data_IF_919390303448
#
_entry.id   IF_919390303448
#
_cell.length_a   1.000
_cell.length_b   1.000
_cell.length_c   1.000
_cell.angle_alpha   90.00
_cell.angle_beta   90.00
_cell.angle_gamma   90.00
#
_symmetry.space_group_name_H-M   'P 1'
#
loop_
_entity.id
_entity.type
_entity.pdbx_description
1 polymer ?
#
# COMPACT_ATOMS: atom_id res chain seq x y z
N UNK A 1 -2.05 -11.54 -18.83
CA UNK A 1 -2.12 -12.90 -17.89
C UNK A 1 -2.73 -13.99 -18.82
N UNK A 2 -3.63 -14.17 -19.52
CA UNK A 2 -4.36 -15.45 -20.19
C UNK A 2 -3.13 -16.44 -20.52
N UNK A 3 -2.00 -16.07 -20.71
CA UNK A 3 -1.08 -16.93 -21.10
C UNK A 3 -0.65 -17.88 -19.67
N UNK A 4 -0.99 -17.55 -18.57
CA UNK A 4 -0.54 -18.19 -17.94
C UNK A 4 -1.57 -19.27 -17.15
N UNK A 5 -1.46 -20.68 -17.13
CA UNK A 5 -2.44 -22.19 -17.46
C UNK A 5 -2.22 -22.59 -15.65
N UNK A 6 -0.95 -22.63 -15.30
CA UNK A 6 -0.53 -23.47 -13.75
C UNK A 6 -0.75 -22.62 -12.83
N UNK A 7 -0.93 -22.65 -11.55
CA UNK A 7 -1.69 -22.83 -10.55
C UNK A 7 -0.32 -21.70 -9.76
N UNK A 8 -1.36 -20.23 -9.38
CA UNK A 8 -0.10 -19.22 -8.82
C UNK A 8 -0.55 -18.79 -6.97
N UNK A 9 1.21 -18.97 -6.69
CA UNK A 9 0.92 -18.69 -5.38
C UNK A 9 2.37 -17.36 -4.95
N UNK A 10 1.33 -16.60 -5.08
CA UNK A 10 1.91 -14.68 -5.06
C UNK A 10 2.27 -14.75 -3.83
N UNK A 11 3.40 -14.15 -3.64
CA UNK A 11 4.06 -13.66 -1.67
C UNK A 11 4.46 -12.39 -2.15
N UNK A 12 4.91 -11.07 -1.02
CA UNK A 12 5.26 -9.99 -1.28
C UNK A 12 4.81 -9.58 0.53
N UNK A 13 5.50 -8.45 0.31
CA UNK A 13 5.88 -7.86 2.16
C UNK A 13 5.05 -6.43 1.51
N UNK A 14 4.83 -5.78 2.94
CA UNK A 14 3.93 -4.43 2.29
C UNK A 14 5.06 -3.21 2.65
N UNK A 15 6.32 -3.99 3.23
CA UNK A 15 7.31 -2.52 2.70
C UNK A 15 8.56 -3.59 1.24
N UNK A 16 7.86 -4.17 0.80
CA UNK A 16 8.27 -5.01 -0.70
C UNK A 16 8.20 -3.83 -1.81
N UNK A 17 8.67 -3.38 -3.08
CA UNK A 17 8.09 -2.30 -3.84
C UNK A 17 7.34 -3.11 -4.79
N UNK A 18 7.46 -4.39 -5.13
CA UNK A 18 6.43 -5.04 -5.95
C UNK A 18 5.58 -5.93 -5.39
N UNK A 19 4.73 -5.17 -3.89
CA UNK A 19 3.41 -5.67 -3.59
C UNK A 19 2.16 -5.71 -4.16
N UNK A 20 2.31 -4.33 -5.07
CA UNK A 20 1.22 -4.08 -5.87
C UNK A 20 1.05 -5.55 -7.32
N UNK A 21 2.07 -5.76 -7.60
CA UNK A 21 2.05 -7.28 -8.43
C UNK A 21 1.19 -8.49 -7.81
N UNK A 22 1.17 -8.55 -6.34
CA UNK A 22 0.32 -9.63 -6.08
C UNK A 22 -1.33 -9.46 -5.79
N UNK A 23 -1.83 -8.53 -5.83
CA UNK A 23 -2.96 -7.56 -5.94
C UNK A 23 -3.83 -7.86 -6.66
N UNK A 24 -2.88 -7.28 -8.05
CA UNK A 24 -2.78 -7.46 -9.95
C UNK A 24 -3.01 -8.72 -10.41
N UNK A 25 -2.16 -9.88 -9.74
CA UNK A 25 -2.13 -11.31 -10.17
C UNK A 25 -3.96 -11.80 -9.48
N UNK A 26 -3.98 -11.28 -8.49
CA UNK A 26 -5.41 -11.89 -7.50
C UNK A 26 -6.49 -11.69 -8.48
N UNK A 27 -6.58 -10.35 -9.34
CA UNK A 27 -7.54 -9.65 -9.30
C UNK A 27 -7.34 -10.61 -11.02
N UNK A 28 -6.76 -10.45 -11.74
CA UNK A 28 -6.69 -10.60 -13.48
C UNK A 28 -6.23 -12.07 -13.92
N UNK A 29 -5.83 -13.36 -12.72
CA UNK A 29 -5.74 -14.53 -12.87
C UNK A 29 -7.16 -15.42 -13.11
N UNK A 30 -6.92 -16.37 -14.21
CA UNK A 30 -8.12 -17.00 -13.87
C UNK A 30 -8.07 -18.68 -13.65
N UNK A 31 -6.72 -18.87 -13.20
CA UNK A 31 -6.49 -19.84 -12.55
C UNK A 31 -6.29 -20.53 -10.94
N UNK A 32 -6.44 -21.13 -10.33
CA UNK A 32 -5.95 -22.06 -9.36
C UNK A 32 -5.18 -21.08 -8.40
N UNK A 33 -5.49 -19.90 -7.49
CA UNK A 33 -4.43 -18.83 -7.25
C UNK A 33 -4.48 -18.29 -5.85
N UNK A 34 -3.60 -18.45 -4.71
CA UNK A 34 -3.38 -17.65 -3.65
C UNK A 34 -2.58 -16.55 -3.42
N UNK A 35 -2.61 -16.08 -2.31
CA UNK A 35 -1.98 -14.50 -1.90
C UNK A 35 -0.88 -14.40 -0.84
N UNK A 36 -0.25 -14.18 -0.41
CA UNK A 36 0.91 -14.22 1.26
C UNK A 36 1.25 -13.06 1.21
N UNK A 37 0.59 -12.04 2.21
CA UNK A 37 1.41 -10.40 2.10
C UNK A 37 1.17 -10.26 3.87
N UNK A 38 2.76 -10.36 4.03
CA UNK A 38 3.40 -10.00 5.31
C UNK A 38 3.68 -8.68 5.60
N UNK A 39 4.61 -8.09 6.67
CA UNK A 39 4.79 -7.08 6.72
C UNK A 39 6.09 -6.60 6.54
N UNK A 40 6.83 -7.75 5.50
CA UNK A 40 8.27 -7.58 5.21
C UNK A 40 8.75 -7.08 4.32
N UNK A 41 9.77 -6.33 3.96
CA UNK A 41 10.73 -6.08 3.24
C UNK A 41 11.17 -6.78 1.98
N UNK A 42 11.82 -6.87 0.99
CA UNK A 42 12.16 -7.37 0.06
C UNK A 42 12.66 -8.95 0.43
N UNK A 43 12.23 -9.55 1.42
CA UNK A 43 12.58 -10.94 2.01
C UNK A 43 12.00 -11.98 1.91
N UNK A 44 12.14 -13.66 1.65
CA UNK A 44 11.48 -14.41 1.93
C UNK A 44 10.79 -14.46 3.40
N UNK A 45 9.38 -14.72 3.63
CA UNK A 45 9.16 -14.98 5.02
C UNK A 45 9.76 -15.55 5.80
N UNK A 46 10.23 -16.29 5.91
CA UNK A 46 10.65 -16.77 7.00
C UNK A 46 11.70 -16.38 7.12
N UNK A 47 12.51 -15.48 6.48
CA UNK A 47 13.84 -14.11 7.06
C UNK A 47 12.98 -12.94 7.39
N UNK A 48 11.72 -13.04 7.06
CA UNK A 48 10.82 -11.63 7.03
C UNK A 48 11.52 -10.69 8.09
N UNK A 49 11.89 -9.55 7.61
CA UNK A 49 11.92 -8.30 8.51
C UNK A 49 11.52 -7.12 7.94
N UNK A 50 10.51 -6.48 8.63
CA UNK A 50 10.16 -6.22 10.12
C UNK A 50 9.38 -7.68 9.97
N UNK A 51 9.19 -7.79 11.49
CA UNK A 51 8.57 -9.30 11.35
C UNK A 51 6.87 -9.06 11.73
N UNK A 52 6.14 -10.39 12.40
CA UNK A 52 6.72 -11.51 12.41
C UNK A 52 6.94 -12.14 10.74
N UNK A 53 7.68 -13.08 11.12
CA UNK A 53 8.32 -14.07 10.04
C UNK A 53 7.58 -15.60 10.31
N UNK A 54 7.52 -15.91 9.64
CA UNK A 54 6.40 -17.43 9.26
C UNK A 54 7.23 -17.91 8.99
N UNK A 55 6.64 -19.78 8.77
CA UNK A 55 7.35 -21.05 8.91
C UNK A 55 6.62 -20.93 6.70
N UNK A 56 7.67 -20.19 6.29
CA UNK A 56 7.31 -20.04 4.73
C UNK A 56 7.54 -21.35 4.21
N UNK A 57 8.61 -22.23 3.99
CA UNK A 57 9.09 -23.02 4.08
C UNK A 57 8.56 -24.93 3.51
N UNK A 58 7.18 -24.69 4.91
CA UNK A 58 6.58 -25.30 5.45
C UNK A 58 5.05 -24.91 4.07
N UNK A 59 5.03 -23.93 4.48
CA UNK A 59 3.91 -23.27 3.54
C UNK A 59 4.33 -23.29 2.08
N UNK A 60 5.34 -23.36 1.38
CA UNK A 60 5.63 -23.47 0.08
C UNK A 60 5.53 -25.39 -0.14
N UNK A 61 5.74 -26.34 0.68
CA UNK A 61 5.62 -27.21 1.05
C UNK A 61 4.45 -27.82 0.55
N UNK A 62 3.46 -27.25 1.03
CA UNK A 62 2.22 -27.79 1.20
C UNK A 62 1.64 -27.27 -0.47
N UNK A 63 1.85 -26.40 -0.57
CA UNK A 63 1.57 -25.73 -2.25
C UNK A 63 2.11 -26.69 -3.26
N UNK A 64 3.51 -27.48 -3.14
CA UNK A 64 4.23 -28.61 -3.86
C UNK A 64 3.77 -29.75 -4.15
N UNK A 65 3.53 -29.83 -2.56
CA UNK A 65 3.00 -31.26 -2.24
C UNK A 65 1.29 -31.62 -2.91
N UNK A 66 0.44 -30.40 -2.84
CA UNK A 66 -0.79 -30.99 -3.71
C UNK A 66 -0.44 -30.53 -4.82
N UNK A 67 -0.10 -29.44 -5.67
CA UNK A 67 0.30 -29.14 -6.94
C UNK A 67 0.95 -30.12 -8.23
N UNK A 68 2.02 -30.61 -7.18
CA UNK A 68 2.98 -31.74 -7.99
C UNK A 68 2.93 -33.00 -7.43
N UNK A 69 2.39 -33.40 -6.26
CA UNK A 69 2.49 -34.78 -6.17
C UNK A 69 0.64 -35.20 -5.57
N UNK A 70 -0.32 -34.08 -6.22
CA UNK A 70 -1.70 -34.60 -5.91
C UNK A 70 -1.67 -34.84 -4.52
N UNK A 71 -1.56 -34.59 -3.56
CA UNK A 71 -1.31 -35.00 -2.33
C UNK A 71 -2.98 -33.53 -1.85
N UNK A 72 -3.87 -34.25 -0.93
CA UNK A 72 -4.34 -33.04 -0.18
C UNK A 72 -4.02 -32.60 1.14
N UNK A 73 -3.52 -31.29 0.89
CA UNK A 73 -2.97 -30.44 2.19
C UNK A 73 -3.32 -29.78 2.38
N UNK A 74 -4.73 -29.98 2.14
CA UNK A 74 -5.81 -28.89 2.69
C UNK A 74 -5.46 -27.07 2.59
N UNK A 75 -4.60 -27.04 1.61
CA UNK A 75 -3.72 -25.55 1.48
C UNK A 75 -5.34 -24.63 0.07
N UNK A 76 -5.91 -25.54 -0.42
CA UNK A 76 -6.74 -24.59 -1.59
C UNK A 76 -8.27 -24.22 -0.42
N UNK A 77 -8.03 -24.83 0.84
CA UNK A 77 -9.54 -25.00 1.61
C UNK A 77 -9.26 -23.35 2.56
N UNK A 78 -7.98 -23.01 2.53
CA UNK A 78 -7.93 -21.71 3.45
C UNK A 78 -7.95 -20.63 2.56
N UNK A 79 -8.34 -19.27 3.22
CA UNK A 79 -8.47 -18.03 2.84
C UNK A 79 -7.26 -17.71 1.48
N UNK A 80 -7.99 -17.62 -0.44
CA UNK A 80 -7.32 -17.31 -1.12
C UNK A 80 -6.29 -15.84 -0.90
N UNK A 81 -6.60 -15.04 -0.11
CA UNK A 81 -5.83 -14.18 0.38
C UNK A 81 -5.63 -14.13 2.18
N UNK A 82 -4.00 -14.57 2.07
CA UNK A 82 -4.16 -13.70 3.88
C UNK A 82 -2.96 -12.79 3.46
N UNK A 83 -3.59 -11.23 4.39
CA UNK A 83 -2.85 -10.24 4.68
C UNK A 83 -2.22 -9.87 5.98
N UNK A 84 -1.16 -9.52 6.21
CA UNK A 84 -1.08 -8.84 7.51
C UNK A 84 -1.46 -7.89 7.48
N UNK A 85 -2.60 -7.04 8.47
CA UNK A 85 -2.97 -6.03 8.94
C UNK A 85 -2.58 -5.06 9.95
N UNK A 86 -1.89 -4.58 9.55
CA UNK A 86 -0.43 -3.44 10.50
C UNK A 86 -1.37 -2.27 11.35
N UNK A 87 -0.90 -2.78 12.21
CA UNK A 87 -1.21 -1.08 13.02
C UNK A 87 -0.64 0.02 13.05
N UNK A 88 -1.15 0.93 13.58
CA UNK A 88 -0.35 2.14 13.63
C UNK A 88 0.87 2.08 14.37
N UNK A 89 1.79 2.51 13.65
CA UNK A 89 2.97 2.83 14.55
C UNK A 89 4.12 4.28 14.52
N UNK A 90 4.14 4.53 15.19
CA UNK A 90 5.49 6.02 15.38
C UNK A 90 6.69 5.64 14.13
N UNK A 91 6.32 6.40 13.05
CA UNK A 91 7.51 6.73 11.87
C UNK A 91 8.51 6.58 12.48
N UNK A 92 9.52 4.92 11.82
CA UNK A 92 10.55 4.80 12.13
C UNK A 92 11.31 3.91 10.92
N UNK A 93 12.80 4.40 10.61
CA UNK A 93 13.29 4.07 9.20
C UNK A 93 13.78 2.51 9.23
N UNK A 94 13.24 1.85 10.44
CA UNK A 94 13.70 0.42 10.64
C UNK A 94 12.77 0.21 11.54
N UNK A 95 12.10 -1.42 11.30
CA UNK A 95 10.94 -1.89 12.46
C UNK A 95 11.65 -3.17 12.64
N UNK A 96 11.86 -3.48 14.08
CA UNK A 96 12.66 -5.06 13.74
C UNK A 96 11.15 -5.92 13.58
N UNK A 97 9.75 -6.08 14.11
CA UNK A 97 8.71 -5.87 13.80
C UNK A 97 7.82 -4.91 13.79
N UNK A 98 6.12 -5.28 12.98
CA UNK A 98 5.49 -4.57 12.74
C UNK A 98 4.08 -5.09 14.00
N UNK A 99 3.72 -4.38 15.05
CA UNK A 99 2.09 -4.93 15.42
C UNK A 99 1.06 -5.42 14.51
N UNK A 100 0.29 -6.23 14.70
CA UNK A 100 -1.46 -6.29 13.98
C UNK A 100 -1.71 -7.87 14.10
N UNK A 101 -2.49 -7.84 13.06
CA UNK A 101 -2.48 -9.44 12.60
C UNK A 101 -2.97 -10.12 11.32
N UNK A 102 -3.20 -11.30 11.20
CA UNK A 102 -3.58 -11.82 9.67
C UNK A 102 -4.89 -11.94 9.86
N UNK A 103 -5.44 -11.44 8.54
CA UNK A 103 -6.78 -11.55 8.06
C UNK A 103 -6.55 -12.07 6.43
N UNK A 104 -7.46 -12.99 6.76
CA UNK A 104 -8.61 -13.79 5.22
C UNK A 104 -8.96 -13.69 4.48
N UNK A 105 -9.05 -12.98 3.26
CA UNK A 105 -9.98 -12.74 2.28
C UNK A 105 -10.04 -13.84 0.99
N UNK A 106 -11.37 -14.19 0.37
CA UNK A 106 -11.70 -14.72 -0.53
C UNK A 106 -11.55 -14.77 -2.01
N UNK A 107 -11.59 -12.85 -2.08
CA UNK A 107 -11.67 -11.94 -3.48
C UNK A 107 -10.32 -10.63 -2.77
N UNK A 108 -10.45 -10.57 -4.21
CA UNK A 108 -9.73 -8.78 -3.77
C UNK A 108 -10.02 -7.45 -4.80
N UNK A 109 -10.94 -6.56 -4.59
CA UNK A 109 -11.15 -6.50 -3.05
C UNK A 109 -11.87 -6.77 -2.51
N UNK A 110 -11.90 -7.14 -1.24
CA UNK A 110 -12.55 -7.70 -0.27
C UNK A 110 -14.13 -7.59 -0.57
N UNK A 111 -15.26 -8.49 -0.40
CA UNK A 111 -16.37 -8.15 0.41
C UNK A 111 -16.76 -7.06 0.94
N UNK A 112 -16.24 -7.17 1.99
CA UNK A 112 -16.64 -6.40 3.37
C UNK A 112 -15.62 -4.48 3.09
N UNK A 113 -15.10 -4.77 2.05
CA UNK A 113 -14.42 -3.37 1.82
C UNK A 113 -15.42 -2.52 1.15
N UNK A 114 -15.69 -1.29 2.04
CA UNK A 114 -16.57 0.09 1.54
C UNK A 114 -15.65 0.81 1.20
N UNK A 115 -15.58 1.29 0.04
CA UNK A 115 -15.13 2.27 -0.65
C UNK A 115 -15.50 3.48 0.37
N UNK A 116 -14.75 4.24 0.88
CA UNK A 116 -14.99 5.63 1.52
C UNK A 116 -14.10 6.80 0.74
N UNK A 117 -14.72 8.10 0.22
CA UNK A 117 -14.66 8.99 -0.70
C UNK A 117 -14.87 10.47 0.19
N UNK A 118 -13.08 11.30 -0.33
CA UNK A 118 -12.92 12.42 0.41
C UNK A 118 -13.01 13.10 -0.77
N UNK A 119 -13.04 14.64 -0.64
CA UNK A 119 -12.93 15.69 -1.71
C UNK A 119 -11.58 16.24 -0.76
N UNK A 120 -10.87 16.85 -1.80
CA UNK A 120 -9.62 17.56 -1.59
C UNK A 120 -10.13 18.88 -1.28
N UNK A 121 -10.12 20.02 -0.15
CA UNK A 121 -10.91 21.47 0.47
C UNK A 121 -8.88 21.84 0.81
N UNK A 122 -9.78 22.95 0.56
CA UNK A 122 -8.69 24.41 1.19
C UNK A 122 -8.85 23.85 2.71
N UNK A 123 -10.03 23.27 3.45
CA UNK A 123 -10.07 23.29 4.82
C UNK A 123 -9.34 21.35 4.86
N UNK A 124 -9.27 20.79 4.35
CA UNK A 124 -8.57 19.58 4.76
C UNK A 124 -9.49 18.66 3.66
N UNK A 125 -9.61 17.36 4.53
CA UNK A 125 -10.43 16.22 3.62
C UNK A 125 -11.84 16.52 4.35
N UNK A 126 -13.03 16.77 3.44
CA UNK A 126 -14.05 16.65 3.26
C UNK A 126 -14.87 15.40 2.76
N UNK A 127 -15.94 15.29 3.76
CA UNK A 127 -16.73 14.06 2.95
C UNK A 127 -16.76 14.46 1.41
N UNK A 128 -17.42 13.04 0.61
CA UNK A 128 -17.10 13.30 -0.94
C UNK A 128 -18.94 14.03 -1.31
N UNK A 129 -19.84 13.56 -0.31
CA UNK A 129 -21.28 14.28 -0.29
C UNK A 129 -21.44 15.49 0.45
N UNK A 130 -20.53 16.33 1.14
CA UNK A 130 -20.59 17.50 1.74
C UNK A 130 -20.34 18.32 0.38
N UNK A 131 -22.05 19.14 0.33
CA UNK A 131 -21.71 20.30 -0.26
C UNK A 131 -21.16 20.92 -0.84
N UNK A 132 -20.60 21.30 -1.72
CA UNK A 132 -19.35 22.76 -2.37
C UNK A 132 -19.95 23.52 -1.88
N UNK A 133 -19.24 24.40 -0.77
CA UNK A 133 -19.18 25.92 -0.16
C UNK A 133 -19.21 26.94 -1.49
N UNK A 134 -18.39 26.89 -2.63
CA UNK A 134 -17.90 27.35 -3.63
C UNK A 134 -16.83 26.47 -4.66
N UNK A 135 -16.74 27.04 -6.11
CA UNK A 135 -15.36 26.49 -6.63
C UNK A 135 -14.53 26.53 -6.58
N UNK A 136 -13.68 25.99 -6.09
CA UNK A 136 -12.54 25.80 -5.81
C UNK A 136 -11.40 26.90 -7.08
N UNK A 137 -10.50 28.07 -6.36
CA UNK A 137 -10.00 28.08 -7.17
C UNK A 137 -8.69 27.17 -6.84
N UNK A 138 -7.89 27.05 -8.21
CA UNK A 138 -6.50 26.20 -8.30
C UNK A 138 -5.69 26.50 -6.91
N UNK A 139 -5.32 25.11 -6.72
CA UNK A 139 -4.22 25.57 -5.50
C UNK A 139 -2.67 25.21 -6.68
N UNK A 140 -1.87 25.85 -5.44
CA UNK A 140 -0.39 26.06 -6.25
C UNK A 140 0.20 24.86 -5.39
N UNK A 141 1.58 24.22 -6.30
CA UNK A 141 2.17 23.28 -5.65
C UNK A 141 3.68 23.63 -6.17
N UNK A 142 4.66 23.96 -5.27
CA UNK A 142 5.75 23.84 -5.52
C UNK A 142 7.22 23.40 -4.54
N UNK A 143 7.29 22.04 -4.94
CA UNK A 143 6.97 21.33 -3.75
C UNK A 143 9.18 21.77 -3.73
N UNK A 144 9.92 21.79 -2.76
CA UNK A 144 11.82 21.84 -3.29
C UNK A 144 11.60 20.68 -2.88
N UNK A 145 12.93 20.77 -4.05
CA UNK A 145 14.38 19.58 -4.14
C UNK A 145 14.39 18.32 -3.42
N UNK A 146 14.31 19.19 -2.20
CA UNK A 146 14.35 17.92 -0.49
C UNK A 146 13.00 17.49 -0.44
N UNK A 147 12.14 17.88 -0.50
CA UNK A 147 10.94 17.09 -0.31
C UNK A 147 10.76 15.56 -0.73
N UNK A 148 10.20 14.71 -0.01
CA UNK A 148 10.44 13.19 -0.05
C UNK A 148 11.95 12.53 0.30
N UNK A 149 13.01 13.37 0.54
CA UNK A 149 14.28 12.91 1.60
C UNK A 149 14.10 11.67 2.33
N UNK A 150 12.52 11.98 3.13
CA UNK A 150 12.86 11.12 4.15
C UNK A 150 11.33 10.25 3.76
N UNK A 151 11.41 9.69 2.65
CA UNK A 151 10.55 8.72 1.92
C UNK A 151 10.97 7.50 1.66
N UNK A 152 11.73 7.03 2.50
CA UNK A 152 12.77 5.90 2.29
C UNK A 152 13.07 5.18 0.88
N UNK A 153 13.80 4.10 0.66
CA UNK A 153 13.61 3.32 -0.34
C UNK A 153 12.95 2.88 -1.02
N UNK A 154 13.00 2.38 -2.49
CA UNK A 154 11.21 1.55 -3.74
C UNK A 154 10.94 0.60 -2.91
N UNK A 155 12.07 0.04 -2.79
CA UNK A 155 12.53 -1.42 -2.26
C UNK A 155 13.28 -1.89 -0.82
N UNK A 156 12.75 -1.77 0.24
CA UNK A 156 13.32 -2.09 1.73
C UNK A 156 13.86 -3.84 1.40
N UNK A 157 15.12 -2.99 2.12
CA UNK A 157 15.76 -5.24 2.44
C UNK A 157 16.09 -4.98 3.57
N UNK A 158 15.46 -4.26 4.61
CA UNK A 158 15.90 -3.69 6.08
C UNK A 158 17.31 -4.04 6.45
N UNK A 159 17.93 -3.89 5.35
CA UNK A 159 19.60 -3.75 5.45
C UNK A 159 19.86 -2.35 6.68
N UNK A 160 19.28 -1.42 6.64
CA UNK A 160 19.45 -0.05 7.53
C UNK A 160 18.57 0.56 7.66
N UNK A 161 18.58 1.89 7.95
CA UNK A 161 17.54 2.85 7.73
C UNK A 161 17.34 2.80 5.99
N UNK A 162 16.02 1.97 5.98
CA UNK A 162 15.67 2.16 4.37
C UNK A 162 14.12 2.86 4.19
N UNK A 163 13.07 2.42 5.24
CA UNK A 163 12.29 2.79 5.62
C UNK A 163 11.95 3.96 5.78
N UNK A 164 10.31 4.65 5.08
CA UNK A 164 10.25 5.76 5.71
C UNK A 164 10.23 6.42 6.96
N UNK A 165 10.48 7.36 7.14
CA UNK A 165 10.79 7.95 8.42
C UNK A 165 9.86 8.99 8.78
N UNK A 166 9.60 9.88 9.41
CA UNK A 166 8.66 10.87 9.91
C UNK A 166 8.50 12.23 8.62
N UNK A 167 7.20 11.99 8.37
CA UNK A 167 7.16 12.64 6.74
C UNK A 167 6.51 14.50 6.91
N UNK A 168 6.63 14.82 8.35
CA UNK A 168 6.21 15.99 8.69
C UNK A 168 6.72 17.15 8.04
N UNK A 169 8.27 17.16 7.65
CA UNK A 169 8.77 18.05 6.52
C UNK A 169 8.43 18.01 5.38
N UNK A 170 8.25 16.49 5.16
CA UNK A 170 8.16 17.07 3.22
C UNK A 170 6.52 17.27 3.20
N UNK A 171 5.51 16.94 4.58
CA UNK A 171 4.13 17.50 4.31
C UNK A 171 4.16 19.01 4.21
N UNK A 172 5.07 19.54 5.02
CA UNK A 172 5.12 21.06 5.04
C UNK A 172 5.67 21.54 4.08
N UNK A 173 6.37 20.89 2.98
CA UNK A 173 6.59 21.53 1.58
C UNK A 173 5.89 20.60 0.70
N UNK A 174 4.51 20.28 0.74
CA UNK A 174 3.30 20.13 0.14
C UNK A 174 2.18 20.52 0.41
N UNK A 175 1.10 19.75 -0.53
CA UNK A 175 -0.36 20.41 -0.12
C UNK A 175 -0.59 19.09 0.61
N UNK A 176 -0.80 19.50 1.78
CA UNK A 176 -1.47 18.63 2.69
C UNK A 176 -3.15 18.86 3.35
N UNK A 177 -3.65 17.89 3.43
CA UNK A 177 -5.67 17.52 2.93
C UNK A 177 -5.94 17.11 4.37
N UNK A 178 -6.02 17.34 5.73
CA UNK A 178 -6.26 16.35 6.57
C UNK A 178 -8.08 16.16 7.27
N UNK A 179 -8.51 15.07 7.39
CA UNK A 179 -9.27 14.71 8.39
C UNK A 179 -9.22 15.67 9.66
N UNK A 180 -10.49 15.57 10.09
CA UNK A 180 -10.50 16.26 11.91
C UNK A 180 -10.21 14.54 12.12
N UNK A 181 -10.03 14.54 13.47
CA UNK A 181 -9.49 13.51 14.42
C UNK A 181 -10.63 12.29 14.18
N UNK A 182 -9.90 11.33 13.64
CA UNK A 182 -10.41 10.15 13.81
C UNK A 182 -11.30 9.64 15.85
N UNK A 183 -12.26 9.41 15.74
CA UNK A 183 -12.95 9.00 16.91
C UNK A 183 -12.93 7.71 17.16
N UNK A 184 -12.81 6.96 15.94
CA UNK A 184 -12.44 5.26 15.52
C UNK A 184 -11.36 5.29 15.19
N UNK A 185 -10.63 3.68 15.62
CA UNK A 185 -9.87 3.55 14.39
C UNK A 185 -10.69 2.78 13.11
N UNK A 186 -9.66 3.10 11.88
CA UNK A 186 -10.08 2.85 10.61
C UNK A 186 -8.79 2.04 10.04
N UNK A 187 -9.45 0.69 9.57
CA UNK A 187 -8.36 -0.12 9.33
C UNK A 187 -8.65 0.26 7.64
N UNK A 188 -7.86 0.09 6.94
CA UNK A 188 -7.34 0.17 5.43
C UNK A 188 -6.93 -1.22 4.75
N UNK A 189 -7.98 -1.56 3.64
CA UNK A 189 -7.44 -2.68 3.25
C UNK A 189 -8.03 -2.57 1.64
N UNK A 190 -7.46 -2.57 0.99
CA UNK A 190 -7.15 -1.76 -0.66
C UNK A 190 -6.50 -0.50 -1.48
N UNK A 191 -6.73 0.07 -2.37
CA UNK A 191 -6.05 0.92 -3.06
C UNK A 191 -6.93 2.33 -3.07
N UNK A 192 -5.85 2.80 -2.08
CA UNK A 192 -5.94 4.13 -2.22
C UNK A 192 -5.90 5.23 -3.66
N UNK A 193 -7.04 5.84 -4.43
CA UNK A 193 -7.54 6.02 -5.43
C UNK A 193 -7.42 7.95 -5.47
N UNK A 194 -6.45 8.24 -6.19
CA UNK A 194 -6.57 9.80 -5.72
C UNK A 194 -6.78 10.11 -7.49
N UNK A 195 -8.06 11.10 -7.33
CA UNK A 195 -8.19 11.90 -8.38
C UNK A 195 -7.88 13.40 -8.68
N UNK A 196 -7.11 13.75 -9.37
CA UNK A 196 -6.60 15.25 -10.07
C UNK A 196 -6.84 15.42 -11.16
N UNK A 197 -7.10 17.29 -11.14
CA UNK A 197 -7.18 18.20 -12.36
C UNK A 197 -5.66 18.84 -12.04
N UNK A 198 -4.99 18.72 -13.06
CA UNK A 198 -4.09 19.51 -13.04
C UNK A 198 -3.49 20.27 -13.87
N UNK A 199 -2.67 21.13 -13.70
CA UNK A 199 -2.09 21.68 -14.89
C UNK A 199 -0.17 22.35 -14.39
N UNK A 200 0.27 22.44 -15.33
CA UNK A 200 1.64 21.96 -15.37
C UNK A 200 2.12 23.41 -16.16
N UNK A 201 3.20 23.85 -15.53
CA UNK A 201 3.80 25.07 -16.11
C UNK A 201 5.22 24.66 -17.20
N UNK A 202 5.45 23.44 -16.60
CA UNK A 202 6.77 22.48 -17.31
C UNK A 202 6.49 21.40 -18.46
N UNK A 203 7.00 20.94 -19.27
CA UNK A 203 6.56 19.75 -20.01
C UNK A 203 6.78 18.89 -19.93
N UNK A 204 7.50 18.46 -18.44
CA UNK A 204 7.50 17.28 -17.73
C UNK A 204 7.24 17.93 -16.58
N UNK A 205 6.37 16.86 -16.45
CA UNK A 205 6.10 16.89 -14.22
C UNK A 205 5.80 15.36 -14.17
N UNK A 206 5.95 15.52 -12.91
CA UNK A 206 5.83 14.03 -11.56
C UNK A 206 4.83 14.69 -11.05
N UNK A 207 3.74 14.04 -10.49
CA UNK A 207 2.95 13.76 -8.96
C UNK A 207 3.03 12.82 -8.03
N UNK A 208 3.44 13.28 -7.15
CA UNK A 208 3.41 12.44 -5.56
C UNK A 208 2.17 12.73 -4.59
N UNK A 209 1.76 11.32 -4.40
CA UNK A 209 0.77 11.51 -3.63
C UNK A 209 1.19 10.04 -2.17
N UNK A 210 0.68 10.94 -0.58
CA UNK A 210 0.92 10.04 0.13
C UNK A 210 -0.18 10.04 0.83
N UNK A 211 -0.47 8.52 1.41
CA UNK A 211 -1.56 8.83 2.54
C UNK A 211 -0.52 8.79 3.62
N UNK A 212 -0.84 9.38 4.78
CA UNK A 212 -0.17 9.27 6.41
C UNK A 212 -1.15 9.00 6.90
N UNK A 213 -1.02 8.26 8.33
CA UNK A 213 -1.31 8.56 9.75
C UNK A 213 -0.80 9.23 10.74
N UNK A 214 -1.26 10.72 11.13
CA UNK A 214 -0.73 11.97 11.88
C UNK A 214 -1.72 11.32 12.96
N UNK A 215 -0.12 11.41 14.19
CA UNK A 215 -0.24 11.13 15.26
C UNK A 215 -0.69 12.45 16.44
N UNK A 216 -1.02 13.00 17.10
CA UNK A 216 -1.65 13.77 17.82
C UNK A 216 -0.65 15.01 18.53
N UNK A 217 1.03 14.29 18.25
CA UNK A 217 1.84 15.13 18.34
C UNK A 217 2.81 15.80 16.90
N UNK A 218 2.02 15.34 15.65
CA UNK A 218 1.78 15.75 14.49
C UNK A 218 2.57 14.72 13.73
N UNK A 219 4.00 13.52 14.53
CA UNK A 219 4.44 12.29 13.78
C UNK A 219 3.58 12.25 12.59
N UNK A 220 4.05 12.30 11.36
CA UNK A 220 3.33 11.39 10.43
C UNK A 220 4.03 10.20 9.69
N UNK A 221 3.04 9.15 10.05
CA UNK A 221 3.32 7.79 9.18
C UNK A 221 3.33 7.68 8.46
N UNK A 222 3.63 7.38 7.28
CA UNK A 222 3.23 6.64 5.81
C UNK A 222 2.56 5.85 5.46
N UNK A 223 1.51 5.48 5.42
CA UNK A 223 0.32 4.42 5.07
C UNK A 223 0.92 3.96 4.14
N UNK A 224 0.97 4.64 2.75
CA UNK A 224 0.85 4.66 1.16
C UNK A 224 1.28 5.48 0.88
N UNK A 225 1.63 5.21 -0.94
CA UNK A 225 1.99 6.19 -1.50
C UNK A 225 1.84 6.02 -3.52
N UNK A 226 1.82 6.99 -3.91
CA UNK A 226 2.03 6.52 -5.51
C UNK A 226 2.64 7.85 -6.56
N UNK A 227 3.62 7.78 -7.25
CA UNK A 227 3.97 8.48 -8.37
C UNK A 227 3.56 8.12 -9.56
N UNK A 228 2.88 8.85 -10.11
CA UNK A 228 2.61 9.23 -11.79
C UNK A 228 3.90 10.44 -13.03
N UNK A 229 4.09 10.14 -13.16
CA UNK A 229 5.02 10.86 -14.37
C UNK A 229 3.74 11.05 -15.21
N UNK A 230 3.29 12.55 -15.52
CA UNK A 230 2.34 13.24 -16.41
C UNK A 230 2.64 13.16 -18.06
N UNK A 231 3.72 12.45 -17.83
CA UNK A 231 4.38 11.98 -19.96
C UNK A 231 3.37 11.08 -19.92
N UNK A 232 3.18 9.88 -19.44
CA UNK A 232 2.78 8.42 -19.22
C UNK A 232 1.31 8.69 -18.63
N UNK A 233 0.71 9.60 -18.40
CA UNK A 233 -0.72 9.94 -18.40
C UNK A 233 -1.95 8.72 -18.46
N UNK A 234 -1.68 8.73 -20.28
CA UNK A 234 -2.93 7.96 -20.75
C UNK A 234 -1.75 6.36 -21.57
N UNK A 235 -0.93 6.78 -21.75
CA UNK A 235 0.00 4.95 -21.72
C UNK A 235 1.36 5.32 -21.05
N UNK A 236 1.94 4.13 -21.15
CA UNK A 236 3.27 3.77 -20.98
C UNK A 236 4.37 3.34 -22.43
N UNK A 237 3.24 3.89 -23.76
CA UNK A 237 4.02 3.85 -24.79
C UNK A 237 4.46 5.42 -25.16
#
# INVERSE_FOLDING_TARGET
FSAIQCPVYAVSGWADGYSNSVFRLMRELDVPRKALVGPWSHKYPHLGIPGPAIGFLQETLRWWDHWLKDQDTGIMDEPRIRAFMQDSVRPATRYVERPGRWIGEQEWPAEAVTPVSYRLARTGLVAADATPKQASEPLLCHSPLRTGLSGGKWCSYSAGPDMPGDQRESDADALSFDTDVLDEPVEIAGAAVVRLVLAADQAQAQVAVRLCDVAPDGASTRVTWGVLNLAHRDSHA
#
